data_IF_618844588996
#
_entry.id   IF_618844588996
#
_cell.length_a   1.000
_cell.length_b   1.000
_cell.length_c   1.000
_cell.angle_alpha   90.00
_cell.angle_beta   90.00
_cell.angle_gamma   90.00
#
_symmetry.space_group_name_H-M   'P 1'
#
loop_
_entity.id
_entity.type
_entity.pdbx_description
1 polymer ?
#
# COMPACT_ATOMS: atom_id res chain seq x y z
N UNK A 1 -18.90 -21.59 11.22
CA UNK A 1 -17.63 -21.08 11.68
C UNK A 1 -17.50 -19.86 10.76
N UNK A 2 -17.63 -18.49 10.42
CA UNK A 2 -17.73 -17.61 9.37
C UNK A 2 -16.29 -17.70 8.76
N UNK A 3 -17.04 -18.01 7.37
CA UNK A 3 -16.12 -17.66 6.50
C UNK A 3 -14.90 -16.63 6.52
N UNK A 4 -14.05 -16.80 7.47
CA UNK A 4 -12.40 -15.96 7.26
C UNK A 4 -12.18 -15.89 5.84
N UNK A 5 -13.25 -15.87 4.88
CA UNK A 5 -12.55 -15.37 3.19
C UNK A 5 -10.93 -14.35 3.59
N UNK A 6 -9.84 -15.15 3.43
CA UNK A 6 -8.81 -14.53 3.59
C UNK A 6 -9.20 -12.87 2.46
N UNK A 7 -9.11 -12.21 2.76
CA UNK A 7 -9.56 -10.92 1.47
C UNK A 7 -8.20 -10.91 0.49
N UNK A 8 -8.27 -10.79 -0.59
CA UNK A 8 -6.97 -10.92 -1.46
C UNK A 8 -6.26 -9.61 -0.77
N UNK A 9 -5.06 -9.84 -0.25
CA UNK A 9 -4.22 -8.58 0.24
C UNK A 9 -4.24 -7.90 -0.78
N UNK A 10 -5.07 -6.71 -0.80
CA UNK A 10 -4.87 -5.20 -2.42
C UNK A 10 -3.53 -4.61 -1.95
N UNK A 11 -2.30 -5.36 -2.36
CA UNK A 11 -1.06 -4.46 -2.53
C UNK A 11 -1.35 -3.74 -2.98
N UNK A 12 -1.26 -2.57 -2.31
CA UNK A 12 -1.44 -1.15 -2.56
C UNK A 12 0.22 -0.75 -2.62
N UNK A 13 0.29 0.01 -3.44
CA UNK A 13 1.98 1.01 -3.65
C UNK A 13 1.99 2.18 -3.53
N UNK A 14 2.88 2.92 -2.51
CA UNK A 14 2.29 4.25 -2.10
C UNK A 14 4.16 4.83 -2.73
N UNK A 15 3.64 5.82 -2.71
CA UNK A 15 5.46 6.83 -3.16
C UNK A 15 6.17 6.76 -1.55
N UNK A 16 7.63 6.41 -1.98
CA UNK A 16 8.10 6.62 -0.31
C UNK A 16 8.71 7.97 0.24
N UNK A 17 8.16 9.05 -0.79
CA UNK A 17 9.01 10.28 -0.43
C UNK A 17 7.31 10.86 -0.19
N UNK A 18 5.98 10.17 -0.49
CA UNK A 18 5.14 10.79 -0.08
C UNK A 18 4.42 12.11 -1.04
N UNK A 19 5.11 11.87 -1.62
CA UNK A 19 5.02 13.12 -3.22
C UNK A 19 3.64 13.38 -3.69
N UNK A 20 3.02 12.19 -3.25
CA UNK A 20 1.04 12.17 -3.88
C UNK A 20 0.43 12.21 -2.41
N UNK A 21 0.71 12.48 -1.38
CA UNK A 21 0.34 12.15 0.10
C UNK A 21 -0.05 10.70 0.43
N UNK A 22 -1.37 10.48 0.51
CA UNK A 22 -1.86 9.47 0.95
C UNK A 22 -2.46 8.70 -0.73
N UNK A 23 -2.32 9.05 -1.74
CA UNK A 23 -2.43 8.30 -2.70
C UNK A 23 -1.79 7.13 -3.14
N UNK A 24 -2.62 6.21 -3.01
CA UNK A 24 -1.97 4.19 -3.55
C UNK A 24 -2.13 3.90 -4.64
N UNK A 25 -1.33 3.16 -5.03
CA UNK A 25 -1.81 2.02 -6.68
C UNK A 25 -2.00 1.01 -6.18
N UNK A 26 -2.81 0.24 -7.35
CA UNK A 26 -2.92 -0.92 -6.90
C UNK A 26 -2.11 -2.04 -7.78
N UNK A 27 -1.18 -1.49 -8.23
CA UNK A 27 0.32 -1.93 -9.43
C UNK A 27 1.52 -1.84 -9.23
N UNK A 28 2.35 -2.58 -9.27
CA UNK A 28 3.95 -1.63 -9.23
C UNK A 28 4.25 -0.89 -10.59
N UNK A 29 4.95 0.45 -9.83
CA UNK A 29 5.09 1.48 -10.94
C UNK A 29 6.35 2.51 -10.69
N UNK A 30 6.30 3.17 -11.32
CA UNK A 30 6.80 4.76 -10.78
C UNK A 30 6.11 5.60 -10.77
N UNK A 31 6.54 6.36 -9.22
CA UNK A 31 5.74 8.07 -8.83
C UNK A 31 5.80 8.59 -10.02
N UNK A 32 4.47 9.09 -10.71
CA UNK A 32 4.61 10.33 -11.53
C UNK A 32 5.26 11.67 -11.22
N UNK A 33 5.37 11.59 -10.29
CA UNK A 33 6.29 12.97 -9.77
C UNK A 33 7.51 13.16 -9.25
N UNK A 34 8.21 12.20 -9.07
CA UNK A 34 9.56 11.84 -8.44
C UNK A 34 10.37 10.84 -9.53
N UNK A 35 9.55 10.27 -10.61
CA UNK A 35 10.13 8.95 -11.05
C UNK A 35 10.86 7.98 -10.38
N UNK A 36 10.50 7.92 -9.37
CA UNK A 36 10.99 6.79 -7.99
C UNK A 36 10.01 5.92 -8.16
N UNK A 37 10.54 4.39 -8.06
CA UNK A 37 9.77 3.28 -8.22
C UNK A 37 8.80 3.15 -6.68
N UNK A 38 7.63 3.08 -7.55
CA UNK A 38 6.24 2.48 -6.07
C UNK A 38 6.48 1.72 -4.80
N UNK A 39 6.46 1.80 -3.87
CA UNK A 39 6.75 1.16 -2.34
C UNK A 39 5.37 0.35 -2.01
N UNK A 40 5.59 -1.34 -2.30
CA UNK A 40 4.64 -2.14 -1.62
C UNK A 40 4.25 -1.61 -0.31
N UNK A 41 2.87 -1.10 -0.33
CA UNK A 41 2.35 -0.67 1.40
C UNK A 41 1.29 -2.00 1.23
N UNK A 42 2.16 -2.72 2.58
CA UNK A 42 1.25 -3.86 2.91
C UNK A 42 0.87 -3.20 4.37
N UNK A 43 -0.74 -2.44 4.39
CA UNK A 43 -1.92 -3.03 5.05
C UNK A 43 -1.71 -4.08 6.21
N UNK A 44 -0.28 -4.38 7.07
CA UNK A 44 -0.39 -4.70 7.92
C UNK A 44 -0.85 -3.83 9.13
N UNK A 45 -2.52 -4.14 9.13
CA UNK A 45 -3.04 -3.54 10.40
C UNK A 45 -2.70 -4.31 11.75
N UNK A 46 -1.89 -4.64 11.71
CA UNK A 46 -0.97 -5.23 13.28
C UNK A 46 -0.88 -3.67 14.39
N UNK A 47 -2.57 -3.75 14.78
CA UNK A 47 -2.59 -3.55 15.83
C UNK A 47 -1.33 -2.45 16.63
N UNK A 48 -0.42 -1.43 16.42
CA UNK A 48 0.32 -0.33 17.47
C UNK A 48 -0.92 0.04 18.56
N UNK A 49 -0.66 -1.03 19.57
CA UNK A 49 -1.15 -0.42 21.04
C UNK A 49 0.39 0.21 21.43
N UNK A 50 -0.28 1.53 21.82
CA UNK A 50 0.81 2.32 22.22
C UNK A 50 0.26 2.47 23.65
#
# INVERSE_FOLDING_TARGET
MALKEKEPAVVAYSCPMKCEGDKTYDKPGNCPKCGMALKEQKDDHSNHKH
#
